data_IF_056315105286
#
_entry.id   IF_056315105286
#
_cell.length_a   1.000
_cell.length_b   1.000
_cell.length_c   1.000
_cell.angle_alpha   90.00
_cell.angle_beta   90.00
_cell.angle_gamma   90.00
#
_symmetry.space_group_name_H-M   'P 1'
#
loop_
_entity.id
_entity.type
_entity.pdbx_description
1 polymer ?
#
# COMPACT_ATOMS: atom_id res chain seq x y z
N UNK A 1 -58.36 -17.79 -21.55
CA UNK A 1 -56.71 -17.90 -22.30
C UNK A 1 -55.91 -17.38 -20.50
N UNK A 2 -55.85 -18.73 -19.52
CA UNK A 2 -55.59 -18.77 -18.39
C UNK A 2 -54.08 -18.37 -18.07
N UNK A 3 -54.12 -16.58 -17.82
CA UNK A 3 -52.64 -16.02 -17.33
C UNK A 3 -51.89 -16.89 -16.23
N UNK A 4 -50.98 -17.75 -16.27
CA UNK A 4 -50.34 -18.48 -15.39
C UNK A 4 -49.83 -17.59 -14.19
N UNK A 5 -49.81 -16.89 -13.40
CA UNK A 5 -49.20 -15.97 -12.18
C UNK A 5 -48.43 -17.43 -11.62
N UNK A 6 -46.99 -17.79 -11.67
CA UNK A 6 -46.26 -18.30 -10.87
C UNK A 6 -45.89 -17.45 -9.69
N UNK A 7 -46.48 -18.24 -8.59
CA UNK A 7 -46.34 -17.29 -7.28
C UNK A 7 -45.64 -17.79 -6.70
N UNK A 8 -43.75 -17.24 -6.41
CA UNK A 8 -43.01 -17.98 -5.36
C UNK A 8 -42.81 -17.62 -4.05
N UNK A 9 -43.40 -18.24 -2.84
CA UNK A 9 -43.46 -18.11 -1.90
C UNK A 9 -41.81 -17.98 -0.95
N UNK A 10 -41.50 -17.41 -1.04
CA UNK A 10 -40.07 -16.95 -0.11
C UNK A 10 -40.63 -17.57 0.98
N UNK A 11 -39.39 -18.35 1.23
CA UNK A 11 -39.51 -18.83 2.78
C UNK A 11 -39.22 -17.96 3.79
N UNK A 12 -39.94 -18.34 5.32
CA UNK A 12 -39.93 -17.17 6.14
C UNK A 12 -38.48 -17.05 6.36
N UNK A 13 -38.10 -15.15 6.49
CA UNK A 13 -36.79 -15.16 7.18
C UNK A 13 -36.68 -15.75 8.17
N UNK A 14 -35.39 -17.12 8.61
CA UNK A 14 -35.13 -17.37 9.85
C UNK A 14 -34.47 -15.93 10.25
N UNK A 15 -35.10 -15.40 11.64
CA UNK A 15 -34.31 -14.12 12.42
C UNK A 15 -33.24 -14.84 13.58
N UNK A 16 -32.56 -15.05 13.01
CA UNK A 16 -31.29 -15.88 13.98
C UNK A 16 -31.14 -13.89 15.22
N UNK A 17 -31.71 -14.19 16.24
CA UNK A 17 -31.69 -13.47 17.14
C UNK A 17 -30.25 -13.97 17.80
N UNK A 18 -29.10 -12.38 17.76
CA UNK A 18 -28.34 -13.11 18.85
C UNK A 18 -26.81 -12.50 18.28
N UNK A 19 -26.38 -12.63 17.28
CA UNK A 19 -25.16 -11.84 16.42
C UNK A 19 -25.38 -10.52 15.93
N UNK A 20 -24.84 -9.52 17.19
CA UNK A 20 -24.45 -8.24 17.12
C UNK A 20 -23.62 -7.82 16.03
N UNK A 21 -23.70 -8.17 14.64
CA UNK A 21 -22.76 -7.77 13.77
C UNK A 21 -22.30 -6.37 14.59
N UNK A 22 -21.35 -6.13 15.27
CA UNK A 22 -20.66 -4.62 14.79
C UNK A 22 -20.53 -4.53 13.54
N UNK A 23 -21.45 -4.12 12.84
CA UNK A 23 -21.41 -2.74 11.72
C UNK A 23 -20.80 -1.60 12.08
N UNK A 24 -19.72 -1.78 12.03
CA UNK A 24 -18.58 -0.73 12.26
C UNK A 24 -19.13 0.33 10.84
N UNK A 25 -20.41 0.97 10.89
CA UNK A 25 -20.74 1.89 9.84
C UNK A 25 -19.82 3.70 10.30
N UNK A 26 -18.83 2.85 9.77
CA UNK A 26 -17.82 3.97 9.58
C UNK A 26 -18.02 4.46 8.46
N UNK A 27 -18.27 5.80 7.63
CA UNK A 27 -18.31 5.54 5.91
C UNK A 27 -16.49 5.25 5.62
N UNK A 28 -16.48 4.28 5.10
CA UNK A 28 -15.47 3.94 4.53
C UNK A 28 -14.87 4.96 3.51
N UNK A 29 -13.89 5.61 3.65
CA UNK A 29 -13.60 7.00 2.83
C UNK A 29 -12.79 5.82 1.37
N UNK A 30 -13.40 5.70 0.21
CA UNK A 30 -13.01 4.89 -0.68
C UNK A 30 -11.24 5.31 -0.96
N UNK A 31 -10.60 6.69 -0.66
CA UNK A 31 -9.90 7.05 -1.21
C UNK A 31 -8.93 6.74 0.10
N UNK A 32 -9.02 6.03 1.17
CA UNK A 32 -8.00 5.78 1.98
C UNK A 32 -7.49 4.35 2.11
N UNK A 33 -6.57 4.11 2.51
CA UNK A 33 -6.46 2.62 2.83
C UNK A 33 -5.99 2.43 4.53
N UNK A 34 -6.98 2.28 5.20
CA UNK A 34 -6.60 1.89 6.54
C UNK A 34 -5.28 0.85 6.70
N UNK A 35 -4.79 1.15 7.83
CA UNK A 35 -3.30 0.34 8.09
C UNK A 35 -3.69 -0.51 9.41
N UNK A 36 -2.40 -1.41 9.98
CA UNK A 36 -2.48 -1.41 11.70
C UNK A 36 -2.64 -0.46 11.91
N UNK A 37 -3.19 -0.51 13.43
CA UNK A 37 -3.03 0.59 13.94
C UNK A 37 -1.73 1.50 14.47
N UNK A 38 -0.75 0.17 14.21
CA UNK A 38 0.49 1.17 14.55
C UNK A 38 1.06 2.22 13.36
N UNK A 39 0.63 1.65 11.99
CA UNK A 39 1.49 2.65 11.13
C UNK A 39 0.28 3.55 10.74
N UNK A 40 0.81 4.84 9.90
CA UNK A 40 -0.29 5.69 9.23
C UNK A 40 -1.27 4.97 7.68
N UNK A 41 -2.56 5.36 8.14
CA UNK A 41 -3.13 5.30 6.64
C UNK A 41 -2.42 6.01 5.38
N UNK A 42 -3.14 5.63 4.58
CA UNK A 42 -2.40 6.28 3.00
C UNK A 42 -3.65 6.42 2.53
N UNK A 43 -3.70 8.19 1.90
CA UNK A 43 -4.43 8.34 0.65
C UNK A 43 -4.41 7.67 -0.59
N UNK A 44 -4.89 7.25 -1.29
CA UNK A 44 -4.86 7.01 -2.54
C UNK A 44 -4.87 8.22 -3.67
N UNK A 45 -5.78 8.68 -3.61
CA UNK A 45 -5.77 10.28 -3.55
C UNK A 45 -4.51 10.77 -3.79
N UNK A 46 -3.69 10.95 -2.65
CA UNK A 46 -2.54 12.01 -2.74
C UNK A 46 -1.30 11.25 -3.53
N UNK A 47 -1.15 9.63 -2.70
CA UNK A 47 -0.36 8.77 -3.72
C UNK A 47 -0.49 9.27 -5.30
N UNK A 48 -1.77 8.70 -6.28
CA UNK A 48 -1.72 8.90 -7.30
C UNK A 48 -1.40 10.36 -7.66
N UNK A 49 -1.28 11.69 -7.14
CA UNK A 49 -1.18 12.84 -7.36
C UNK A 49 0.39 13.19 -7.39
N UNK A 50 1.16 12.51 -6.04
CA UNK A 50 2.76 12.62 -5.75
C UNK A 50 3.54 11.44 -6.77
N UNK A 51 3.12 10.56 -7.42
CA UNK A 51 3.58 9.85 -7.94
C UNK A 51 3.46 10.04 -9.82
N UNK A 52 2.47 10.80 -9.64
CA UNK A 52 2.45 11.34 -11.32
C UNK A 52 1.67 9.66 -11.99
N UNK A 53 1.07 9.01 -11.22
CA UNK A 53 -0.01 7.65 -11.98
C UNK A 53 -0.98 8.33 -12.57
N UNK A 54 -0.56 7.84 -14.44
CA UNK A 54 -2.03 8.17 -15.06
C UNK A 54 -2.79 7.40 -14.58
N UNK A 55 -3.89 7.98 -15.91
CA UNK A 55 -5.18 7.08 -15.81
C UNK A 55 -5.48 5.47 -16.02
N UNK A 56 -3.99 5.29 -16.97
CA UNK A 56 -3.71 3.98 -17.42
C UNK A 56 -3.76 2.83 -16.18
N UNK A 57 -3.40 3.06 -14.76
CA UNK A 57 -3.28 2.43 -13.68
C UNK A 57 -4.77 3.04 -13.16
N UNK A 58 -5.83 1.57 -12.61
CA UNK A 58 -6.89 1.64 -12.55
C UNK A 58 -6.70 2.01 -10.98
N UNK A 59 -7.75 2.46 -10.09
CA UNK A 59 -7.61 2.86 -9.16
C UNK A 59 -7.57 1.82 -8.01
N UNK A 60 -8.12 0.28 -8.53
CA UNK A 60 -8.49 -1.08 -7.92
C UNK A 60 -6.39 -1.54 -8.27
N UNK A 61 -6.07 -1.17 -9.45
CA UNK A 61 -4.76 -1.75 -9.36
C UNK A 61 -3.91 -0.77 -8.54
N UNK A 62 -3.89 -0.26 -8.39
CA UNK A 62 -2.78 0.90 -6.96
C UNK A 62 -3.42 0.49 -5.79
N UNK A 63 -4.61 0.29 -5.58
CA UNK A 63 -4.78 0.22 -4.14
C UNK A 63 -4.29 -1.44 -3.85
N UNK A 64 -4.51 -1.87 -4.53
CA UNK A 64 -3.57 -3.51 -4.32
C UNK A 64 -2.29 -3.67 -4.31
N UNK A 65 -2.00 -2.77 -5.38
CA UNK A 65 -0.56 -2.48 -5.06
C UNK A 65 0.08 -1.71 -3.59
N UNK A 66 -0.80 -0.98 -3.14
CA UNK A 66 -0.21 -0.25 -1.99
C UNK A 66 -0.44 -1.11 -1.51
N UNK A 67 -1.57 -1.75 -0.64
CA UNK A 67 -1.94 -3.04 0.39
C UNK A 67 -0.75 -4.16 0.27
N UNK A 68 -0.21 -4.31 -1.06
CA UNK A 68 0.72 -5.22 -0.79
C UNK A 68 2.20 -4.65 -0.03
N UNK A 69 2.60 -3.45 -0.69
CA UNK A 69 3.54 -2.92 -0.38
C UNK A 69 3.43 -2.69 1.21
N UNK A 70 2.41 -2.05 1.84
CA UNK A 70 1.93 -1.91 3.28
C UNK A 70 2.29 -3.35 4.07
N UNK A 71 1.69 -4.50 3.90
CA UNK A 71 1.76 -5.48 4.01
C UNK A 71 3.63 -5.97 4.18
N UNK A 72 4.34 -5.41 2.97
CA UNK A 72 5.81 -5.67 3.37
C UNK A 72 6.71 -5.41 3.85
N UNK A 73 6.53 -4.03 4.04
CA UNK A 73 7.24 -2.90 4.72
C UNK A 73 6.97 -2.97 6.38
N UNK A 74 5.26 -3.19 6.81
CA UNK A 74 4.70 -3.56 8.10
C UNK A 74 5.72 -4.81 9.00
N UNK A 75 6.08 -5.79 7.93
CA UNK A 75 6.34 -6.91 8.25
C UNK A 75 8.21 -6.70 8.63
N UNK A 76 8.77 -5.98 7.50
CA UNK A 76 10.15 -5.43 7.96
C UNK A 76 10.58 -4.54 9.21
N UNK A 77 9.33 -3.91 9.49
CA UNK A 77 9.04 -2.73 10.41
C UNK A 77 8.80 -3.59 11.85
N UNK A 78 8.63 -4.65 12.05
CA UNK A 78 8.34 -5.54 12.96
C UNK A 78 9.28 -5.37 14.16
N UNK A 79 10.52 -5.49 13.94
CA UNK A 79 11.63 -5.22 14.89
C UNK A 79 11.99 -4.01 15.48
N UNK A 80 11.19 -3.10 14.75
CA UNK A 80 11.12 -1.29 15.26
C UNK A 80 10.06 -1.33 16.61
N UNK A 81 8.92 -1.84 16.35
CA UNK A 81 7.46 -2.05 17.02
C UNK A 81 8.25 -2.77 18.15
N UNK A 82 8.80 -4.09 17.96
CA UNK A 82 9.86 -4.77 19.29
C UNK A 82 10.48 -4.05 19.88
N UNK A 83 11.26 -2.97 19.36
CA UNK A 83 12.27 -2.30 19.74
C UNK A 83 11.75 -0.54 20.63
N UNK A 84 10.53 -0.41 20.21
CA UNK A 84 9.54 0.42 20.88
C UNK A 84 8.16 0.06 21.64
N UNK A 85 8.47 -0.68 22.82
CA UNK A 85 7.24 -1.48 23.35
C UNK A 85 6.08 -0.56 23.56
N UNK A 86 6.09 0.79 24.26
CA UNK A 86 5.34 1.50 24.88
C UNK A 86 4.64 2.59 23.83
N UNK A 87 5.52 2.45 22.34
CA UNK A 87 4.68 3.14 21.07
C UNK A 87 3.75 2.58 20.80
N UNK A 88 2.67 3.33 20.47
CA UNK A 88 0.76 2.97 19.89
C UNK A 88 0.92 3.59 18.67
N UNK A 89 1.59 4.07 17.85
CA UNK A 89 2.16 4.75 16.52
C UNK A 89 3.41 4.80 16.31
N UNK A 90 3.77 5.12 15.12
CA UNK A 90 4.76 4.80 14.33
C UNK A 90 5.71 6.02 14.77
N UNK A 91 4.61 7.87 14.98
CA UNK A 91 5.52 8.42 15.01
C UNK A 91 6.04 8.69 16.81
N UNK A 92 5.70 7.71 17.58
CA UNK A 92 5.81 7.70 18.65
C UNK A 92 7.63 7.24 18.41
N UNK A 93 8.05 6.76 17.59
CA UNK A 93 9.68 6.09 17.63
C UNK A 93 10.47 7.44 17.11
N UNK A 94 10.04 8.10 16.26
CA UNK A 94 10.82 9.06 16.26
C UNK A 94 10.14 10.80 16.26
N UNK A 95 10.59 11.17 17.43
CA UNK A 95 10.07 12.71 17.78
C UNK A 95 9.86 13.97 16.76
N UNK A 96 11.05 13.78 15.84
CA UNK A 96 11.64 14.82 14.74
C UNK A 96 10.68 15.08 13.80
N UNK A 97 10.43 16.48 13.71
CA UNK A 97 9.30 17.03 12.42
C UNK A 97 10.02 17.77 11.21
N UNK A 98 9.52 17.84 10.52
CA UNK A 98 9.86 18.61 9.26
C UNK A 98 8.92 19.22 8.39
N UNK A 99 9.14 20.56 8.29
CA UNK A 99 7.81 20.65 7.82
C UNK A 99 6.61 20.64 8.03
N UNK A 100 6.06 20.32 9.48
CA UNK A 100 5.05 19.76 9.96
C UNK A 100 4.41 18.12 10.07
N UNK A 101 5.49 17.47 8.74
CA UNK A 101 5.36 16.19 9.27
C UNK A 101 6.24 14.94 9.98
N UNK A 102 5.72 14.27 10.64
CA UNK A 102 6.83 13.32 11.34
C UNK A 102 7.93 12.41 10.33
N UNK A 103 9.13 12.45 10.85
CA UNK A 103 10.20 11.72 9.96
C UNK A 103 10.01 10.40 9.41
N UNK A 104 9.80 9.87 10.76
CA UNK A 104 9.11 8.11 10.84
C UNK A 104 7.94 7.89 9.78
N UNK A 105 6.97 8.72 10.10
CA UNK A 105 5.45 8.60 9.11
C UNK A 105 5.82 9.22 7.85
N UNK A 106 7.22 9.85 7.68
CA UNK A 106 7.26 10.31 5.96
C UNK A 106 7.65 9.22 5.01
N UNK A 107 8.65 8.72 6.04
CA UNK A 107 9.84 7.60 5.17
C UNK A 107 9.14 6.40 5.56
N UNK A 108 7.85 5.82 6.45
CA UNK A 108 7.25 4.53 6.21
C UNK A 108 6.42 5.06 4.43
N UNK A 109 5.16 6.02 4.53
CA UNK A 109 5.08 6.60 3.48
C UNK A 109 5.64 6.57 2.38
N UNK A 110 7.15 7.01 2.28
CA UNK A 110 8.02 6.80 1.23
C UNK A 110 8.58 5.63 0.64
N UNK A 111 8.89 4.36 1.82
CA UNK A 111 8.73 3.46 1.28
C UNK A 111 8.08 2.34 0.88
N UNK A 112 7.09 2.83 1.09
CA UNK A 112 5.05 2.03 0.65
C UNK A 112 5.40 2.32 -0.73
N UNK A 113 5.11 3.52 -1.04
CA UNK A 113 4.85 4.70 -1.78
C UNK A 113 5.99 4.02 -3.12
N UNK A 114 7.20 3.89 -2.99
CA UNK A 114 8.03 3.92 -3.68
C UNK A 114 8.29 2.01 -4.58
N UNK A 115 7.75 1.29 -3.16
CA UNK A 115 7.33 -0.18 -3.54
C UNK A 115 6.44 -0.71 -4.36
N UNK A 116 5.33 -0.03 -3.87
CA UNK A 116 3.76 -0.08 -5.00
C UNK A 116 3.89 0.48 -6.18
N UNK A 117 5.19 1.27 -6.51
CA UNK A 117 5.35 1.81 -7.82
C UNK A 117 6.61 0.99 -8.33
N UNK A 118 7.25 0.32 -7.81
CA UNK A 118 8.54 -0.11 -8.34
C UNK A 118 7.35 -2.08 -9.06
N UNK A 119 6.65 -2.48 -7.84
CA UNK A 119 5.39 -3.67 -8.08
C UNK A 119 5.01 -3.48 -9.18
N UNK A 120 4.58 -1.83 -9.38
CA UNK A 120 3.00 -1.42 -10.69
C UNK A 120 4.21 -1.91 -11.91
N UNK A 121 5.41 -0.83 -11.89
CA UNK A 121 5.95 -1.13 -13.17
C UNK A 121 6.72 -2.33 -13.85
N UNK A 122 7.00 -3.21 -12.95
CA UNK A 122 6.89 -4.74 -13.10
C UNK A 122 6.22 -5.28 -13.84
N UNK A 123 4.99 -5.23 -13.67
CA UNK A 123 3.76 -5.92 -13.96
C UNK A 123 3.68 -5.57 -15.03
N UNK A 124 3.65 -4.44 -15.62
CA UNK A 124 3.12 -3.56 -17.04
C UNK A 124 4.91 -3.71 -17.93
N UNK A 125 5.87 -4.12 -16.94
CA UNK A 125 6.90 -4.30 -18.48
C UNK A 125 6.74 -5.10 -19.07
N UNK A 126 6.19 -5.97 -19.25
CA UNK A 126 6.09 -7.25 -19.80
C UNK A 126 5.92 -7.30 -21.11
N UNK A 127 4.96 -6.53 -21.53
CA UNK A 127 3.41 -5.98 -23.03
C UNK A 127 4.13 -5.77 -24.05
N UNK A 128 5.46 -5.20 -24.11
CA UNK A 128 5.89 -4.51 -25.70
C UNK A 128 7.36 -5.40 -26.20
N UNK A 129 7.28 -6.25 -27.09
CA UNK A 129 8.66 -6.86 -27.44
C UNK A 129 8.86 -6.22 -28.88
N UNK A 130 9.09 -5.25 -28.67
CA UNK A 130 9.56 -4.30 -30.04
C UNK A 130 10.86 -4.01 -29.96
N UNK A 131 12.29 -3.74 -30.31
CA UNK A 131 13.05 -3.30 -30.28
C UNK A 131 13.52 -2.14 -29.90
N UNK A 132 12.25 -1.04 -30.07
CA UNK A 132 12.14 0.02 -28.71
C UNK A 132 11.68 -0.52 -27.59
N UNK A 133 10.93 -1.21 -27.37
CA UNK A 133 10.38 -2.14 -26.17
C UNK A 133 11.67 -2.63 -25.56
N UNK A 134 12.82 -2.81 -26.08
CA UNK A 134 13.70 -3.28 -25.10
C UNK A 134 14.59 -2.22 -24.47
N UNK A 135 14.89 -0.82 -25.29
CA UNK A 135 15.66 -0.10 -24.84
C UNK A 135 14.25 0.72 -23.65
N UNK A 136 12.87 0.29 -23.71
CA UNK A 136 12.81 1.34 -23.13
C UNK A 136 12.32 0.41 -21.50
N UNK A 137 12.22 -0.91 -21.62
CA UNK A 137 12.34 -2.30 -20.31
C UNK A 137 13.77 -1.85 -19.94
N UNK A 138 14.43 -1.57 -20.52
CA UNK A 138 16.80 -1.32 -19.72
C UNK A 138 16.19 -0.16 -18.63
N UNK A 139 15.63 1.11 -19.45
CA UNK A 139 15.19 2.17 -18.46
C UNK A 139 14.12 2.27 -17.60
N UNK A 140 13.45 1.57 -17.51
CA UNK A 140 12.61 0.75 -16.89
C UNK A 140 12.78 0.23 -15.41
N UNK A 141 13.75 -1.03 -15.99
CA UNK A 141 14.36 -1.89 -14.96
C UNK A 141 14.98 -0.78 -13.91
N UNK A 142 16.14 0.58 -14.71
CA UNK A 142 16.97 0.62 -13.65
C UNK A 142 15.97 1.61 -12.53
N UNK A 143 14.80 2.27 -13.15
CA UNK A 143 13.65 3.39 -12.23
C UNK A 143 13.33 1.99 -11.35
N UNK A 144 12.97 1.07 -11.66
CA UNK A 144 12.46 -0.05 -11.00
C UNK A 144 13.56 -0.56 -9.60
N UNK A 145 14.67 -0.11 -9.66
CA UNK A 145 15.67 -1.14 -8.99
C UNK A 145 16.19 0.25 -8.28
N UNK A 146 15.83 1.62 -8.73
CA UNK A 146 15.56 2.94 -7.77
C UNK A 146 14.99 2.61 -6.89
N UNK A 147 13.43 2.90 -7.23
CA UNK A 147 12.50 2.44 -6.38
C UNK A 147 12.38 1.45 -5.23
N UNK A 148 13.01 0.33 -5.36
CA UNK A 148 13.01 -0.76 -4.95
C UNK A 148 14.49 -0.66 -3.67
N UNK A 149 15.66 0.15 -4.16
CA UNK A 149 16.47 1.06 -3.32
C UNK A 149 16.00 2.42 -2.18
N UNK A 150 15.58 2.88 -2.68
CA UNK A 150 14.67 3.95 -1.93
C UNK A 150 13.87 3.86 -0.61
N UNK A 151 12.86 2.57 -1.26
CA UNK A 151 12.23 1.82 -0.16
C UNK A 151 12.94 1.08 0.83
N UNK A 152 14.02 0.21 0.80
CA UNK A 152 15.06 -0.54 1.46
C UNK A 152 15.70 0.64 2.30
N UNK A 153 16.20 1.62 1.42
CA UNK A 153 16.74 3.51 2.54
C UNK A 153 16.64 3.54 3.69
N UNK A 154 14.48 3.68 2.94
CA UNK A 154 13.90 4.49 4.06
C UNK A 154 13.60 3.16 5.39
N UNK A 155 13.37 1.85 5.06
CA UNK A 155 13.21 1.19 5.93
C UNK A 155 14.15 1.07 7.34
N UNK A 156 15.66 0.75 6.41
CA UNK A 156 17.25 0.65 7.05
C UNK A 156 17.43 2.29 7.65
N UNK A 157 16.66 3.26 7.29
CA UNK A 157 16.86 4.95 8.02
C UNK A 157 15.60 4.70 9.55
N UNK A 158 14.53 3.94 9.13
CA UNK A 158 13.72 3.75 10.24
C UNK A 158 14.19 2.75 11.20
N UNK A 159 14.74 1.52 10.91
CA UNK A 159 15.81 0.76 11.76
C UNK A 159 16.91 0.64 12.33
N UNK A 160 17.30 2.30 12.05
CA UNK A 160 18.86 2.96 12.15
C UNK A 160 20.23 1.97 11.87
N UNK A 161 19.58 0.60 10.65
CA UNK A 161 20.50 0.17 10.18
C UNK A 161 21.74 0.62 9.51
N UNK A 162 23.33 0.01 9.41
CA UNK A 162 24.05 0.48 8.15
C UNK A 162 23.35 0.32 7.19
N UNK A 163 23.75 1.22 6.05
CA UNK A 163 23.39 0.96 4.35
C UNK A 163 24.74 0.08 4.08
N UNK A 164 24.20 -1.08 3.81
CA UNK A 164 25.82 -1.71 3.42
C UNK A 164 25.33 -1.82 1.74
N UNK A 165 26.14 -1.03 0.77
CA UNK A 165 26.35 -1.33 -0.53
C UNK A 165 27.32 -2.09 -1.21
N UNK A 166 27.21 -3.50 -1.13
CA UNK A 166 27.52 -4.36 -1.80
C UNK A 166 27.81 -4.26 -3.63
N UNK A 167 28.72 -3.50 -3.91
CA UNK A 167 28.92 -3.19 -5.79
C UNK A 167 29.40 -4.79 -5.81
N UNK A 168 29.42 -5.73 -6.13
CA UNK A 168 30.20 -6.53 -6.78
C UNK A 168 31.25 -6.50 -7.76
N UNK A 169 32.15 -5.89 -7.43
CA UNK A 169 33.49 -5.45 -8.87
C UNK A 169 33.58 -6.93 -10.17
#
# INVERSE_FOLDING_TARGET
>A
MSDGAISIKLAPSYQMQGVQQRVDTYPRNENTIENERFYPDLSIADVRNELRIDGTVTTARLKDALIEAMASINAELKPLKIAYPEATELRQTDNREINGENVAEYRYKRAVKSLALANLYERYAGYDTTTDGERKMEMLQESIDQLRRDARFAVSDMLATHRINVELI
#
